data_IF_926290026713
#
_entry.id   IF_926290026713
#
_cell.length_a   1.000
_cell.length_b   1.000
_cell.length_c   1.000
_cell.angle_alpha   90.00
_cell.angle_beta   90.00
_cell.angle_gamma   90.00
#
_symmetry.space_group_name_H-M   'P 1'
#
loop_
_entity.id
_entity.type
_entity.pdbx_description
1 polymer ?
#
# COMPACT_ATOMS: atom_id res chain seq x y z
N UNK A 1 -6.62 -6.81 3.87
CA UNK A 1 -7.50 -6.97 4.97
C UNK A 1 -6.76 -7.51 6.13
N UNK A 2 -6.21 -6.39 7.22
CA UNK A 2 -5.93 -7.45 8.13
C UNK A 2 -5.54 -6.10 8.97
N UNK A 3 -5.94 -4.82 9.00
CA UNK A 3 -6.39 -3.82 10.39
C UNK A 3 -6.69 -3.97 11.03
N UNK A 4 -6.53 -3.69 12.20
CA UNK A 4 -7.57 -4.56 13.72
C UNK A 4 -8.32 -3.58 13.96
N UNK A 5 -9.63 -3.48 12.69
CA UNK A 5 -10.40 -2.38 12.66
C UNK A 5 -11.28 -2.10 14.15
N UNK A 6 -11.50 -3.08 14.76
CA UNK A 6 -12.42 -2.82 16.12
C UNK A 6 -11.68 -2.05 17.07
N UNK A 7 -9.99 -1.85 17.25
CA UNK A 7 -9.10 -0.86 17.89
C UNK A 7 -9.08 0.19 17.38
N UNK A 8 -9.46 0.74 16.00
CA UNK A 8 -8.98 1.57 15.03
C UNK A 8 -10.33 2.54 14.57
N UNK A 9 -10.88 2.01 13.26
CA UNK A 9 -11.95 2.97 12.54
C UNK A 9 -13.11 2.70 12.67
N UNK A 10 -13.19 1.16 13.55
CA UNK A 10 -14.59 0.96 13.74
C UNK A 10 -14.72 0.82 15.16
N UNK A 11 -14.00 0.66 16.03
CA UNK A 11 -13.97 1.29 17.19
C UNK A 11 -14.36 2.23 17.75
N UNK A 12 -13.72 3.75 17.13
CA UNK A 12 -14.83 4.82 16.79
C UNK A 12 -15.97 4.82 16.13
N UNK A 13 -16.58 4.22 15.19
CA UNK A 13 -17.83 4.75 14.45
C UNK A 13 -18.84 4.64 15.46
N UNK A 14 -19.44 5.69 15.17
CA UNK A 14 -20.64 6.33 15.43
C UNK A 14 -21.87 5.77 15.36
N UNK A 15 -22.13 4.72 14.83
CA UNK A 15 -23.35 3.58 14.37
C UNK A 15 -23.18 2.57 15.30
N UNK A 16 -21.54 2.04 16.55
CA UNK A 16 -21.33 1.50 17.43
C UNK A 16 -23.08 1.86 18.42
N UNK A 17 -23.25 3.27 18.74
CA UNK A 17 -24.43 3.50 19.54
C UNK A 17 -25.53 3.11 19.28
N UNK A 18 -26.04 1.93 18.03
CA UNK A 18 -26.81 1.56 17.36
C UNK A 18 -27.35 0.40 17.19
N UNK A 19 -28.21 -0.40 17.53
CA UNK A 19 -28.82 -1.67 17.70
C UNK A 19 -27.96 -2.92 16.46
N UNK A 20 -27.97 -2.29 15.47
CA UNK A 20 -27.30 -2.61 14.67
C UNK A 20 -25.73 -2.95 14.44
N UNK A 21 -24.88 -1.74 15.05
CA UNK A 21 -23.68 -1.90 15.21
C UNK A 21 -22.83 -1.32 14.08
N UNK A 22 -21.23 -0.90 14.13
CA UNK A 22 -20.67 -0.20 13.47
C UNK A 22 -20.63 -0.82 11.94
N UNK A 23 -19.65 -0.09 11.32
CA UNK A 23 -20.03 -0.51 9.54
C UNK A 23 -19.20 -1.14 9.65
N UNK A 24 -18.82 -2.00 8.96
CA UNK A 24 -17.70 -2.92 8.24
C UNK A 24 -16.59 -2.36 7.34
N UNK A 25 -16.35 -1.50 7.53
CA UNK A 25 -15.43 -0.33 7.29
C UNK A 25 -14.12 -1.02 5.95
N UNK A 26 -13.72 -1.81 6.92
CA UNK A 26 -12.54 -2.84 6.26
C UNK A 26 -13.10 -3.64 5.08
N UNK A 27 -14.23 -4.06 5.04
CA UNK A 27 -15.17 -4.99 4.05
C UNK A 27 -15.08 -4.07 2.66
N UNK A 28 -15.68 -2.60 2.96
CA UNK A 28 -15.86 -1.63 2.05
C UNK A 28 -14.82 -1.22 1.35
N UNK A 29 -13.47 -0.51 2.18
CA UNK A 29 -12.03 -0.33 1.86
C UNK A 29 -11.52 -1.95 0.74
N UNK A 30 -11.84 -3.04 0.92
CA UNK A 30 -11.47 -3.93 0.50
C UNK A 30 -12.23 -4.37 -0.77
N UNK A 31 -13.79 -4.30 -0.50
CA UNK A 31 -14.60 -4.02 -2.25
C UNK A 31 -13.98 -2.93 -3.12
N UNK A 32 -13.88 -2.04 -2.30
CA UNK A 32 -13.39 -0.93 -3.24
C UNK A 32 -11.94 -1.45 -4.38
N UNK A 33 -10.90 -1.58 -3.69
CA UNK A 33 -9.69 -2.24 -3.65
C UNK A 33 -9.11 -3.15 -4.78
N UNK A 34 -10.37 -3.89 -4.57
CA UNK A 34 -10.34 -5.58 -5.48
C UNK A 34 -10.78 -4.95 -6.85
N UNK A 35 -12.12 -3.67 -6.88
CA UNK A 35 -12.99 -3.85 -7.94
C UNK A 35 -11.87 -2.76 -9.04
N UNK A 36 -11.12 -1.77 -8.10
CA UNK A 36 -9.91 -1.00 -8.96
C UNK A 36 -8.97 -2.03 -9.51
N UNK A 37 -8.21 -3.00 -8.75
CA UNK A 37 -7.09 -3.95 -9.27
C UNK A 37 -8.12 -4.71 -10.31
N UNK A 38 -9.11 -5.09 -10.51
CA UNK A 38 -9.80 -5.75 -11.47
C UNK A 38 -9.72 -4.59 -12.71
N UNK A 39 -9.99 -3.96 -12.77
CA UNK A 39 -9.66 -2.83 -13.73
C UNK A 39 -8.52 -2.51 -14.28
N UNK A 40 -7.16 -3.08 -13.99
CA UNK A 40 -5.86 -3.26 -14.07
C UNK A 40 -5.31 -1.62 -14.81
N UNK A 41 -6.03 -0.59 -14.29
CA UNK A 41 -5.42 0.62 -14.16
C UNK A 41 -4.20 0.80 -13.75
N UNK A 42 -3.46 1.35 -14.43
CA UNK A 42 -1.51 1.79 -13.93
C UNK A 42 -1.63 3.00 -13.52
N UNK A 43 -0.80 3.37 -11.93
CA UNK A 43 -1.00 4.48 -11.13
C UNK A 43 0.23 5.56 -12.03
N UNK A 44 0.17 6.62 -12.57
CA UNK A 44 0.70 7.51 -13.48
C UNK A 44 1.17 9.00 -12.16
N UNK A 45 2.35 9.39 -12.55
CA UNK A 45 3.05 10.41 -11.67
C UNK A 45 2.54 11.65 -12.58
N UNK A 46 1.84 12.46 -11.83
CA UNK A 46 0.90 13.77 -12.16
C UNK A 46 2.02 14.60 -13.42
N UNK A 47 1.71 14.47 -14.44
CA UNK A 47 1.85 15.69 -15.25
C UNK A 47 2.52 16.45 -14.47
N UNK A 48 2.41 17.50 -14.08
CA UNK A 48 2.57 19.05 -13.53
C UNK A 48 3.79 18.81 -12.37
N UNK A 49 4.15 17.54 -11.61
CA UNK A 49 5.18 17.30 -10.71
C UNK A 49 6.11 17.38 -11.91
N UNK A 50 5.96 16.14 -13.09
CA UNK A 50 7.20 16.12 -14.12
C UNK A 50 7.41 17.13 -14.76
N UNK A 51 6.55 18.15 -14.99
CA UNK A 51 7.34 18.94 -15.23
C UNK A 51 8.22 20.34 -14.48
N UNK A 52 7.95 20.11 -13.49
CA UNK A 52 8.62 21.05 -12.44
C UNK A 52 9.58 20.45 -11.72
N UNK A 53 10.20 19.19 -12.52
CA UNK A 53 11.33 18.09 -11.53
C UNK A 53 12.52 19.40 -11.77
N UNK A 54 13.88 19.16 -10.92
CA UNK A 54 14.67 19.74 -10.75
C UNK A 54 15.51 18.94 -10.45
N UNK A 55 16.76 19.12 -10.11
CA UNK A 55 17.97 18.11 -9.84
C UNK A 55 18.10 17.76 -8.85
N UNK A 56 17.38 18.15 -8.00
CA UNK A 56 17.12 17.25 -6.14
C UNK A 56 16.70 15.91 -6.85
N UNK A 57 15.51 16.16 -7.39
CA UNK A 57 14.69 14.88 -7.90
C UNK A 57 15.49 13.57 -8.13
N UNK A 58 16.52 14.31 -8.22
CA UNK A 58 17.16 12.61 -9.26
C UNK A 58 18.50 11.98 -7.78
N UNK A 59 18.16 12.63 -7.22
CA UNK A 59 19.28 12.20 -5.67
C UNK A 59 18.87 11.05 -5.44
N UNK A 60 20.16 10.14 -4.99
CA UNK A 60 19.88 8.88 -5.01
C UNK A 60 19.17 8.29 -3.51
N UNK A 61 18.25 8.15 -3.81
CA UNK A 61 17.37 7.55 -2.24
C UNK A 61 17.95 5.68 -1.88
N UNK A 62 18.15 5.60 -1.02
CA UNK A 62 18.04 3.73 -0.53
C UNK A 62 17.20 3.60 0.69
N UNK A 63 16.26 2.88 0.40
CA UNK A 63 15.66 2.38 1.42
C UNK A 63 15.91 0.37 1.58
N UNK A 64 16.06 0.64 3.19
CA UNK A 64 16.54 -0.99 2.94
C UNK A 64 15.09 -1.76 3.79
N UNK A 65 14.95 -2.93 3.38
CA UNK A 65 13.71 -4.02 3.27
C UNK A 65 12.57 -3.80 2.61
N UNK A 66 11.83 -4.43 2.01
CA UNK A 66 11.05 -4.41 1.06
C UNK A 66 9.19 -4.61 1.87
N UNK A 67 9.73 -4.05 3.03
CA UNK A 67 8.22 -4.15 3.47
C UNK A 67 6.72 -3.26 3.52
N UNK A 68 5.68 -2.56 4.24
CA UNK A 68 5.19 -2.06 4.07
C UNK A 68 5.75 -0.77 4.15
N UNK A 69 6.79 -0.50 5.27
CA UNK A 69 6.82 0.74 5.19
C UNK A 69 8.13 1.62 4.47
N UNK A 70 9.18 0.56 4.03
CA UNK A 70 9.45 1.28 2.51
C UNK A 70 8.92 1.05 1.48
N UNK A 71 7.88 0.69 1.10
CA UNK A 71 7.09 0.59 -0.26
C UNK A 71 5.82 1.63 -0.22
N UNK A 72 5.43 2.22 1.05
CA UNK A 72 4.51 3.33 1.44
C UNK A 72 5.50 4.74 1.35
N UNK A 73 6.93 4.73 1.79
CA UNK A 73 7.77 5.34 2.01
C UNK A 73 8.44 6.15 -0.07
N UNK A 74 9.00 4.98 -0.31
CA UNK A 74 8.85 5.21 -1.95
C UNK A 74 7.86 5.49 -2.84
N UNK A 75 6.65 5.25 -2.14
CA UNK A 75 5.33 5.06 -3.16
C UNK A 75 5.24 7.00 -3.05
N UNK A 76 5.29 7.80 -1.79
CA UNK A 76 5.38 8.81 -1.36
C UNK A 76 6.25 9.43 -2.01
N UNK A 77 7.77 8.90 -2.22
CA UNK A 77 8.54 9.96 -2.93
C UNK A 77 8.66 9.76 -4.26
N UNK A 78 8.21 8.82 -4.93
CA UNK A 78 7.85 9.02 -6.12
C UNK A 78 6.70 9.90 -7.04
N UNK A 79 5.63 10.18 -5.69
CA UNK A 79 4.92 10.99 -6.52
C UNK A 79 5.28 12.38 -6.21
N UNK A 80 6.30 12.35 -5.21
CA UNK A 80 6.90 14.05 -5.35
C UNK A 80 8.00 13.81 -6.02
N UNK A 81 7.92 13.33 -7.01
CA UNK A 81 8.41 13.53 -8.31
C UNK A 81 10.11 12.88 -8.37
N UNK A 82 10.41 12.01 -7.05
CA UNK A 82 11.87 11.28 -7.06
C UNK A 82 12.03 10.31 -8.22
N UNK A 83 13.45 10.58 -8.92
CA UNK A 83 13.13 9.17 -9.81
C UNK A 83 14.32 8.22 -9.50
N UNK A 84 15.33 8.38 -8.45
CA UNK A 84 16.06 7.41 -8.18
C UNK A 84 15.87 6.49 -6.88
N UNK A 85 15.03 6.06 -7.00
CA UNK A 85 14.64 5.88 -5.45
C UNK A 85 14.88 4.13 -5.70
N UNK A 86 15.74 3.18 -4.71
CA UNK A 86 16.01 1.86 -4.85
C UNK A 86 16.29 1.06 -3.51
N UNK A 87 15.45 0.09 -3.58
CA UNK A 87 14.87 -0.61 -2.38
C UNK A 87 15.64 -2.11 -2.36
N UNK A 88 16.34 -1.99 -1.03
CA UNK A 88 17.27 -3.26 -1.10
C UNK A 88 16.62 -4.32 0.14
N UNK A 89 16.10 -5.73 -0.45
CA UNK A 89 15.07 -6.27 0.42
C UNK A 89 16.91 -7.46 0.80
N UNK A 90 16.67 -8.17 1.78
CA UNK A 90 17.52 -9.33 2.30
C UNK A 90 16.81 -10.55 1.45
N UNK A 91 15.48 -10.51 1.82
CA UNK A 91 14.70 -12.11 1.36
C UNK A 91 14.76 -12.27 -0.42
N UNK A 92 14.62 -13.43 -0.79
CA UNK A 92 14.17 -13.41 -2.57
C UNK A 92 12.70 -13.30 -2.78
N UNK A 93 12.11 -12.38 -1.83
CA UNK A 93 10.56 -12.38 -1.98
C UNK A 93 10.47 -10.95 -1.15
N UNK A 94 9.12 -10.23 -1.51
CA UNK A 94 9.12 -8.72 -1.53
C UNK A 94 7.67 -8.76 -0.33
N UNK A 95 7.25 -7.52 -0.32
CA UNK A 95 5.92 -6.90 1.00
C UNK A 95 6.31 -7.53 2.68
N UNK A 96 7.71 -8.06 2.81
CA UNK A 96 8.21 -8.44 4.37
C UNK A 96 7.00 -9.32 4.86
N UNK A 97 6.35 -9.01 6.06
CA UNK A 97 5.34 -9.50 6.83
C UNK A 97 4.12 -10.36 6.13
N UNK A 98 3.67 -9.45 5.26
CA UNK A 98 2.36 -9.48 4.31
C UNK A 98 2.59 -10.78 3.72
N UNK A 99 3.57 -10.91 2.65
CA UNK A 99 4.22 -12.14 2.21
C UNK A 99 4.12 -13.98 2.87
N UNK A 100 4.59 -13.82 3.97
CA UNK A 100 5.29 -14.48 4.74
C UNK A 100 3.36 -14.99 5.62
N UNK A 101 2.77 -14.18 5.71
CA UNK A 101 1.27 -14.21 6.15
C UNK A 101 0.30 -14.53 5.04
N UNK A 102 0.48 -14.60 3.88
CA UNK A 102 -0.13 -14.68 2.90
C UNK A 102 0.53 -16.32 2.54
N UNK A 103 1.32 -17.05 2.69
CA UNK A 103 1.72 -17.90 2.56
C UNK A 103 1.10 -18.62 3.56
N UNK A 104 1.05 -18.28 4.72
CA UNK A 104 0.44 -18.91 5.70
C UNK A 104 -1.28 -19.04 6.06
N UNK A 105 -2.12 -18.81 4.89
CA UNK A 105 -3.40 -19.04 4.37
C UNK A 105 -4.16 -17.30 5.15
N UNK A 106 -3.25 -16.77 5.75
CA UNK A 106 -4.26 -15.39 6.75
C UNK A 106 -4.50 -14.64 5.66
N UNK A 107 -3.61 -14.21 4.51
CA UNK A 107 -4.37 -13.41 3.85
C UNK A 107 -4.50 -13.69 2.13
N UNK A 108 -5.12 -13.33 1.50
CA UNK A 108 -5.04 -13.64 -0.19
C UNK A 108 -4.07 -13.17 -0.86
N UNK A 109 -3.43 -14.24 -1.73
CA UNK A 109 -1.81 -14.59 -2.42
C UNK A 109 -2.18 -13.22 -3.25
N UNK A 110 -3.32 -13.18 -4.19
CA UNK A 110 -3.42 -12.64 -5.42
C UNK A 110 -3.34 -10.99 -5.29
N UNK A 111 -2.88 -10.54 -3.97
CA UNK A 111 -3.08 -8.85 -3.79
C UNK A 111 -1.68 -8.36 -3.36
N UNK A 112 -0.41 -9.16 -3.39
CA UNK A 112 1.07 -9.69 -3.45
C UNK A 112 1.69 -9.94 -4.43
N UNK A 113 1.33 -10.33 -5.36
CA UNK A 113 1.96 -10.81 -6.90
C UNK A 113 1.80 -10.02 -8.15
N UNK A 114 0.92 -9.04 -7.58
CA UNK A 114 1.28 -7.57 -8.86
C UNK A 114 2.02 -6.35 -8.12
N UNK A 115 2.86 -6.72 -7.27
CA UNK A 115 4.16 -5.52 -7.15
C UNK A 115 4.95 -6.20 -7.97
N UNK A 116 5.32 -5.03 -9.26
CA UNK A 116 6.30 -5.12 -10.14
C UNK A 116 7.66 -4.85 -9.57
N UNK A 117 8.93 -5.60 -9.46
CA UNK A 117 10.24 -5.08 -8.88
C UNK A 117 10.55 -4.21 -10.26
#
# INVERSE_FOLDING_TARGET
>A
MICPTSDLCVGSCNLYASEEGPINIGGLQQYATETFMKMNIKQIVDPEIIKNRNSVHDSKIALLGCGPASISCASFLARLGYTNLTIYEKQDFIGGLRYEWAMQGQLIYQTTSHIPV
#
